data_IF_608363285741
#
_entry.id   IF_608363285741
#
_cell.length_a   1.000
_cell.length_b   1.000
_cell.length_c   1.000
_cell.angle_alpha   90.00
_cell.angle_beta   90.00
_cell.angle_gamma   90.00
#
_symmetry.space_group_name_H-M   'P 1'
#
loop_
_entity.id
_entity.type
_entity.pdbx_description
1 polymer ?
#
# COMPACT_ATOMS: atom_id res chain seq x y z
N UNK A 1 -0.10 -6.53 -30.31
CA UNK A 1 1.75 -6.96 -30.40
C UNK A 1 2.28 -7.29 -28.92
N UNK A 2 2.83 -8.36 -28.70
CA UNK A 2 3.80 -8.17 -27.67
C UNK A 2 4.15 -6.99 -26.91
N UNK A 3 3.95 -6.67 -25.69
CA UNK A 3 4.15 -5.41 -25.10
C UNK A 3 5.36 -5.99 -24.57
N UNK A 4 6.69 -5.36 -23.59
CA UNK A 4 7.00 -5.64 -22.46
C UNK A 4 8.18 -4.24 -22.30
N UNK A 5 8.31 -4.51 -20.90
CA UNK A 5 9.05 -3.31 -20.46
C UNK A 5 9.83 -4.03 -19.07
N UNK A 6 11.54 -3.95 -18.70
CA UNK A 6 12.19 -4.03 -17.58
C UNK A 6 13.05 -3.15 -17.21
N UNK A 7 12.43 -2.82 -15.35
CA UNK A 7 13.30 -1.87 -15.36
C UNK A 7 13.59 -2.01 -13.69
N UNK A 8 14.52 -1.58 -13.72
CA UNK A 8 15.08 -1.78 -11.76
C UNK A 8 15.03 -0.86 -11.08
N UNK A 9 14.32 -1.12 -9.71
CA UNK A 9 14.37 -0.79 -9.16
C UNK A 9 15.19 1.21 -8.69
N UNK A 10 16.29 1.07 -8.67
CA UNK A 10 17.43 2.32 -8.46
C UNK A 10 16.82 2.76 -9.83
N UNK A 11 16.13 2.83 -10.70
CA UNK A 11 16.18 3.56 -12.29
C UNK A 11 14.39 4.43 -11.69
N UNK A 12 13.84 4.12 -10.72
CA UNK A 12 12.22 4.31 -10.71
C UNK A 12 12.54 5.57 -9.57
N UNK A 13 12.13 6.56 -9.75
CA UNK A 13 12.61 7.79 -9.71
C UNK A 13 11.34 8.16 -7.95
N UNK A 14 12.16 8.35 -6.90
CA UNK A 14 11.24 8.10 -5.33
C UNK A 14 10.69 9.55 -5.34
N UNK A 15 9.34 9.56 -5.17
CA UNK A 15 8.80 10.62 -5.16
C UNK A 15 8.06 10.89 -3.66
N UNK A 16 8.64 12.34 -2.86
CA UNK A 16 7.60 12.26 -1.94
C UNK A 16 6.51 12.88 -1.59
N UNK A 17 5.53 12.05 -1.35
CA UNK A 17 4.26 12.38 -1.73
C UNK A 17 3.69 13.60 -0.84
N UNK A 18 4.50 14.13 0.27
CA UNK A 18 4.31 15.70 1.05
C UNK A 18 3.73 16.83 0.13
N UNK A 19 4.60 16.60 -1.42
CA UNK A 19 4.73 17.71 -2.19
C UNK A 19 4.10 17.72 -3.07
N UNK A 20 2.82 16.43 -3.35
CA UNK A 20 1.35 16.36 -3.78
C UNK A 20 0.52 16.89 -2.68
N UNK A 21 0.43 17.89 -2.06
CA UNK A 21 -0.06 18.19 -0.93
C UNK A 21 -1.54 17.81 -0.70
N UNK A 22 -2.81 17.47 -0.19
CA UNK A 22 -3.47 17.37 -0.33
C UNK A 22 -3.68 16.04 -0.09
N UNK A 23 -2.89 14.80 -0.35
CA UNK A 23 -3.14 13.48 0.07
C UNK A 23 -2.52 12.94 0.65
N UNK A 24 -2.91 12.28 1.74
CA UNK A 24 -2.04 11.58 3.14
C UNK A 24 -2.36 10.31 2.48
N UNK A 25 -1.24 9.08 2.85
CA UNK A 25 -0.06 10.43 3.76
C UNK A 25 1.06 10.13 2.75
N UNK A 26 1.68 11.02 3.36
CA UNK A 26 2.84 11.99 3.00
C UNK A 26 4.43 10.86 2.93
N UNK A 27 3.82 10.19 2.67
CA UNK A 27 5.05 9.08 2.16
C UNK A 27 5.90 8.98 1.04
N UNK A 28 7.08 8.45 1.21
CA UNK A 28 8.46 8.84 -0.27
C UNK A 28 7.77 6.79 -0.57
N UNK A 29 7.14 7.24 -2.53
CA UNK A 29 7.06 6.16 -2.93
C UNK A 29 7.89 5.99 -4.24
N UNK A 30 7.60 4.88 -4.87
CA UNK A 30 8.27 4.30 -6.58
C UNK A 30 7.32 3.90 -7.34
N UNK A 31 6.62 4.66 -8.07
CA UNK A 31 5.55 4.14 -8.32
C UNK A 31 5.71 3.22 -10.09
N UNK A 32 6.39 2.00 -9.78
CA UNK A 32 6.65 1.22 -10.62
C UNK A 32 5.61 0.73 -11.33
N UNK A 33 4.73 1.07 -11.50
CA UNK A 33 3.12 0.82 -12.28
C UNK A 33 3.72 2.17 -13.72
N UNK A 34 4.34 3.22 -13.15
CA UNK A 34 4.38 4.59 -14.27
C UNK A 34 5.32 3.90 -15.05
N UNK A 35 6.58 3.85 -14.32
CA UNK A 35 7.73 3.06 -15.25
C UNK A 35 7.19 2.13 -15.89
N UNK A 36 7.42 1.20 -15.60
CA UNK A 36 6.39 0.17 -16.31
C UNK A 36 5.04 0.34 -17.68
N UNK A 37 4.55 1.14 -17.16
CA UNK A 37 3.06 1.05 -18.10
C UNK A 37 2.28 0.08 -17.87
N UNK A 38 1.74 -0.07 -16.96
CA UNK A 38 0.98 -1.17 -16.57
C UNK A 38 -0.18 -0.45 -16.51
N UNK A 39 -1.05 -1.53 -17.71
CA UNK A 39 -2.41 -1.42 -17.53
C UNK A 39 -3.32 -1.92 -16.58
N UNK A 40 -3.13 -3.17 -15.83
CA UNK A 40 -4.13 -3.76 -15.48
C UNK A 40 -4.03 -4.25 -13.87
N UNK A 41 -2.44 -3.54 -13.81
CA UNK A 41 -2.26 -3.37 -11.59
C UNK A 41 -1.73 -2.16 -11.59
N UNK A 42 -1.90 -1.93 -10.41
CA UNK A 42 -1.26 -0.19 -9.70
C UNK A 42 0.08 -1.35 -9.05
N UNK A 43 1.24 -0.87 -9.18
CA UNK A 43 2.45 -1.28 -8.32
C UNK A 43 3.18 -0.39 -8.10
N UNK A 44 3.85 -0.12 -6.65
CA UNK A 44 4.20 1.01 -5.65
C UNK A 44 5.07 0.34 -4.97
N UNK A 45 6.30 1.11 -4.49
CA UNK A 45 7.27 0.87 -3.25
C UNK A 45 6.87 1.71 -2.51
N UNK A 46 6.30 1.76 -1.32
CA UNK A 46 6.12 2.40 -0.22
C UNK A 46 7.48 2.63 0.73
N UNK A 47 7.93 3.61 1.14
CA UNK A 47 9.13 3.75 1.73
C UNK A 47 8.25 4.78 3.17
N UNK A 48 8.68 4.09 4.45
CA UNK A 48 8.57 4.21 5.40
C UNK A 48 9.70 4.65 6.78
N UNK A 49 9.41 6.57 7.50
CA UNK A 49 10.04 6.35 8.33
C UNK A 49 9.67 6.11 9.65
N UNK A 50 10.50 6.21 10.91
CA UNK A 50 9.61 5.37 12.21
C UNK A 50 8.36 6.66 12.12
N UNK A 51 7.39 5.57 12.89
CA UNK A 51 6.12 5.68 13.39
C UNK A 51 5.46 6.27 12.01
N UNK A 52 5.85 6.18 10.92
CA UNK A 52 4.95 6.48 9.58
C UNK A 52 3.91 4.92 9.24
N UNK A 53 2.85 5.82 8.88
CA UNK A 53 1.93 4.72 8.32
C UNK A 53 0.82 5.10 7.17
N UNK A 54 0.57 3.51 6.81
CA UNK A 54 -0.86 4.07 6.15
C UNK A 54 -2.08 3.37 6.72
N UNK A 55 -3.06 4.66 7.04
CA UNK A 55 -4.03 4.51 7.66
C UNK A 55 -4.74 3.27 7.21
N UNK A 56 -5.60 3.09 8.37
CA UNK A 56 -6.73 1.81 8.22
C UNK A 56 -7.90 2.68 6.99
N UNK A 57 -8.19 1.77 5.98
CA UNK A 57 -8.80 2.11 5.04
C UNK A 57 -9.20 0.82 4.24
N UNK A 58 -10.18 1.00 3.43
CA UNK A 58 -10.82 -0.09 2.62
C UNK A 58 -10.59 0.10 1.19
N UNK A 59 -10.88 -0.26 0.00
CA UNK A 59 -11.64 0.12 -1.43
C UNK A 59 -12.37 -0.53 -2.12
N UNK A 60 -13.40 -0.25 -2.68
CA UNK A 60 -14.41 -0.72 -2.54
C UNK A 60 -14.37 -1.89 -3.92
N UNK A 61 -13.38 -1.31 -5.17
CA UNK A 61 -13.22 -2.71 -5.85
C UNK A 61 -11.47 -3.50 -6.24
N UNK A 62 -10.76 -2.81 -5.68
CA UNK A 62 -9.62 -3.47 -5.31
C UNK A 62 -9.33 -4.26 -4.85
N UNK A 63 -8.72 -5.34 -5.25
CA UNK A 63 -8.04 -6.13 -4.02
C UNK A 63 -6.54 -5.44 -4.00
N UNK A 64 -6.13 -5.47 -2.89
CA UNK A 64 -4.57 -5.22 -2.63
C UNK A 64 -3.68 -6.59 -1.97
N UNK A 65 -2.33 -6.31 -2.84
CA UNK A 65 -1.63 -7.52 -2.27
C UNK A 65 -0.24 -6.49 -1.93
N UNK A 66 0.17 -7.04 -0.72
CA UNK A 66 1.30 -6.49 0.61
C UNK A 66 2.33 -7.05 0.25
N UNK A 67 3.84 -6.79 0.09
CA UNK A 67 4.65 -8.05 0.52
C UNK A 67 5.84 -6.70 1.39
N UNK A 68 6.12 -7.38 2.47
CA UNK A 68 7.37 -6.57 3.15
C UNK A 68 8.54 -6.92 2.84
N UNK A 69 9.56 -5.72 2.09
CA UNK A 69 10.78 -6.06 1.31
C UNK A 69 11.55 -5.47 2.82
N UNK A 70 11.46 -4.86 4.05
CA UNK A 70 12.09 -4.26 4.65
C UNK A 70 11.49 -3.84 5.78
N UNK A 71 11.83 -4.28 7.06
CA UNK A 71 11.49 -3.45 8.15
C UNK A 71 10.42 -4.22 9.04
N UNK A 72 10.12 -3.93 9.83
CA UNK A 72 8.84 -4.52 10.49
C UNK A 72 7.59 -3.65 11.32
N UNK A 73 6.32 -4.18 10.61
CA UNK A 73 5.32 -3.23 10.51
C UNK A 73 4.34 -3.92 11.66
N UNK A 74 3.17 -2.71 11.82
CA UNK A 74 2.21 -3.40 13.23
C UNK A 74 0.85 -3.28 11.98
N UNK A 75 0.56 -4.38 11.78
CA UNK A 75 -0.49 -4.71 10.51
C UNK A 75 -2.17 -4.46 11.51
N UNK A 76 -3.19 -3.60 10.87
CA UNK A 76 -4.13 -3.48 11.38
C UNK A 76 -5.14 -4.40 10.18
N UNK A 77 -5.89 -5.59 10.32
CA UNK A 77 -6.41 -5.69 9.24
C UNK A 77 -8.09 -6.45 9.46
N UNK A 78 -9.27 -6.20 8.98
CA UNK A 78 -10.60 -6.48 9.11
C UNK A 78 -11.67 -5.89 9.42
N UNK A 79 -12.74 -6.53 9.98
CA UNK A 79 -13.85 -5.59 9.61
C UNK A 79 -13.82 -4.75 10.78
N UNK A 80 -14.46 -3.21 10.87
CA UNK A 80 -14.46 -2.44 11.45
C UNK A 80 -15.25 -3.58 12.99
N UNK A 81 -14.43 -3.11 14.26
CA UNK A 81 -15.22 -3.69 15.28
C UNK A 81 -14.45 -5.03 15.56
N UNK A 82 -14.07 -6.27 14.63
CA UNK A 82 -13.11 -7.16 15.02
C UNK A 82 -11.66 -6.82 14.13
N UNK A 83 -11.21 -5.86 14.28
CA UNK A 83 -9.84 -5.63 13.99
C UNK A 83 -8.86 -6.47 14.29
N UNK A 84 -7.83 -7.65 13.36
CA UNK A 84 -6.76 -8.14 14.37
C UNK A 84 -5.83 -7.34 13.90
N UNK A 85 -4.54 -7.18 15.21
CA UNK A 85 -3.13 -6.52 14.79
C UNK A 85 -2.50 -7.57 15.03
N UNK A 86 -1.40 -7.74 13.77
CA UNK A 86 -0.60 -8.72 13.54
C UNK A 86 0.84 -7.79 13.88
N UNK A 87 2.16 -8.47 13.85
CA UNK A 87 3.11 -7.76 13.59
C UNK A 87 3.85 -8.43 12.66
N UNK A 88 4.45 -8.04 11.35
CA UNK A 88 4.66 -8.77 10.20
C UNK A 88 6.19 -8.32 10.04
N UNK A 89 7.20 -8.93 9.31
CA UNK A 89 8.48 -8.80 8.93
C UNK A 89 8.89 -8.59 7.78
N UNK A 90 9.99 -8.17 7.24
CA UNK A 90 10.67 -9.18 5.73
C UNK A 90 10.00 -10.26 5.09
N UNK A 91 9.54 -10.43 4.19
CA UNK A 91 9.20 -11.38 3.55
C UNK A 91 8.08 -12.14 3.97
N UNK A 92 7.28 -11.21 4.55
CA UNK A 92 5.71 -11.45 4.63
C UNK A 92 4.77 -11.03 3.79
N UNK A 93 3.86 -11.49 3.26
CA UNK A 93 2.99 -11.06 2.33
C UNK A 93 1.36 -11.27 2.94
N UNK A 94 0.64 -9.97 2.43
CA UNK A 94 -0.69 -10.24 3.05
C UNK A 94 -1.86 -9.45 1.84
N UNK A 95 -2.80 -9.71 1.88
CA UNK A 95 -3.88 -9.77 0.90
C UNK A 95 -5.24 -9.38 1.40
N UNK A 96 -5.61 -7.76 0.70
CA UNK A 96 -6.98 -7.35 1.31
C UNK A 96 -8.05 -7.12 0.26
N UNK A 97 -8.84 -8.06 0.04
CA UNK A 97 -9.59 -7.93 -0.90
C UNK A 97 -11.13 -6.86 -0.69
N UNK A 98 -11.78 -6.35 -1.50
CA UNK A 98 -12.57 -5.37 -1.85
C UNK A 98 -12.96 -5.19 0.07
N UNK A 99 -13.72 -4.12 0.09
CA UNK A 99 -14.27 -3.54 1.24
C UNK A 99 -13.90 -4.75 2.66
N UNK A 100 -12.40 -4.88 2.35
CA UNK A 100 -11.65 -5.46 3.92
C UNK A 100 -11.38 -3.81 4.02
N UNK A 101 -10.57 -3.60 6.02
CA UNK A 101 -10.00 -3.11 6.10
C UNK A 101 -8.88 -3.11 6.28
N UNK A 102 -7.53 -2.11 6.28
CA UNK A 102 -6.45 -2.41 6.52
C UNK A 102 -5.77 -1.35 6.72
N UNK A 103 -4.48 -1.50 7.06
CA UNK A 103 -3.54 0.09 7.50
C UNK A 103 -2.51 -0.76 8.17
N UNK A 104 -1.11 -0.30 7.77
CA UNK A 104 0.09 -0.39 8.32
C UNK A 104 0.68 0.64 9.09
N UNK A 105 1.75 0.27 10.02
CA UNK A 105 2.26 1.16 10.47
C UNK A 105 3.80 0.74 11.15
N UNK A 106 5.23 1.49 10.24
CA UNK A 106 6.03 0.84 10.57
C UNK A 106 6.78 1.34 12.29
N UNK A 107 7.51 -0.11 12.44
CA UNK A 107 7.49 0.25 14.19
C UNK A 107 9.05 0.14 14.13
N UNK A 108 9.95 -0.57 13.33
CA UNK A 108 11.26 -0.38 13.16
C UNK A 108 12.15 0.90 13.50
N UNK A 109 13.20 1.27 13.55
CA UNK A 109 14.07 2.02 13.73
C UNK A 109 14.77 3.00 12.51
N UNK A 110 14.79 2.05 11.69
CA UNK A 110 15.33 2.52 10.02
C UNK A 110 14.59 2.77 9.68
N UNK A 111 14.57 2.45 8.07
CA UNK A 111 13.68 2.85 7.08
C UNK A 111 12.68 1.56 6.09
N UNK A 112 11.47 1.73 6.18
CA UNK A 112 10.74 0.34 6.02
C UNK A 112 10.55 0.92 4.40
N UNK A 113 10.12 -0.74 4.23
CA UNK A 113 9.75 -0.86 2.56
C UNK A 113 8.74 -1.89 2.30
N UNK A 114 7.38 -1.16 2.05
CA UNK A 114 6.42 -2.01 1.17
C UNK A 114 6.01 -2.15 0.19
N UNK A 115 6.52 -3.09 -0.57
CA UNK A 115 5.50 -3.79 -2.41
C UNK A 115 4.11 -3.63 -2.24
N UNK A 116 3.52 -2.89 -3.07
CA UNK A 116 2.20 -2.92 -3.26
C UNK A 116 1.45 -2.84 -4.61
N UNK A 117 0.29 -3.84 -4.58
CA UNK A 117 0.23 -4.11 -5.90
C UNK A 117 -1.52 -4.30 -5.61
N UNK A 118 -2.37 -3.16 -6.68
CA UNK A 118 -3.52 -3.06 -6.66
C UNK A 118 -3.81 -3.80 -8.17
N UNK A 119 -5.40 -4.47 -8.05
CA UNK A 119 -6.08 -4.74 -9.40
C UNK A 119 -8.21 -4.89 -8.95
N UNK A 120 -8.16 -3.99 -9.87
CA UNK A 120 -8.14 -3.58 -11.04
C UNK A 120 -7.74 -1.84 -11.34
N UNK A 121 -6.60 -1.67 -11.75
CA UNK A 121 -6.31 -0.58 -12.13
C UNK A 121 -7.70 0.69 -12.47
N UNK A 122 -7.96 0.71 -11.42
CA UNK A 122 -9.04 2.06 -11.06
C UNK A 122 -9.34 2.75 -10.20
N UNK A 123 -9.62 4.43 -10.65
CA UNK A 123 -9.54 5.19 -9.83
C UNK A 123 -10.29 4.18 -8.16
N UNK A 124 -9.74 3.99 -6.96
CA UNK A 124 -10.97 3.52 -6.21
C UNK A 124 -10.26 4.20 -4.65
N UNK A 125 -11.25 5.39 -4.48
CA UNK A 125 -10.56 6.10 -3.52
C UNK A 125 -10.93 5.01 -1.97
N UNK A 126 -9.96 5.83 -1.05
CA UNK A 126 -9.95 4.99 0.24
C UNK A 126 -11.45 5.25 0.80
N UNK A 127 -12.39 3.97 1.72
CA UNK A 127 -13.28 3.84 1.80
C UNK A 127 -13.32 4.13 3.64
N UNK A 128 -13.35 4.58 4.31
CA UNK A 128 -13.21 4.52 6.08
C UNK A 128 -14.32 3.38 6.11
N UNK A 129 -13.45 2.24 6.63
CA UNK A 129 -14.06 0.64 6.88
C UNK A 129 -15.08 0.85 8.27
N UNK A 130 -15.25 1.85 8.66
CA UNK A 130 -16.22 2.07 9.72
C UNK A 130 -17.37 2.11 9.12
N UNK A 131 -17.42 3.01 7.85
CA UNK A 131 -19.13 3.24 7.41
C UNK A 131 -19.41 2.20 6.72
N UNK A 132 -18.92 1.18 6.76
CA UNK A 132 -19.18 -0.43 5.88
C UNK A 132 -20.10 -1.00 6.46
N UNK A 133 -19.91 -0.91 8.24
CA UNK A 133 -20.65 -1.79 9.08
C UNK A 133 -22.19 -1.19 9.48
N UNK A 134 -22.53 0.07 8.43
CA UNK A 134 -23.54 1.05 8.84
C UNK A 134 -24.50 0.32 8.42
N UNK A 135 -25.26 -0.37 8.15
CA UNK A 135 -26.28 -1.06 7.21
C UNK A 135 -27.49 -1.33 7.78
#
# INVERSE_FOLDING_TARGET
MPRYEIVDTGEVKETDLSEIEEIPPDLNIRAVDEALGTEEVGVKIWYFEPGEEIGYHAHAEQEELYYVLDGEFSLKIGTSGDEEYVEVGPGTFWVAGPETGHGHRYVGDDRGAVLAIGAPFVEDPGLDPHSLDED
#
